data_IF_047378723617
#
_entry.id   IF_047378723617
#
_cell.length_a   1.000
_cell.length_b   1.000
_cell.length_c   1.000
_cell.angle_alpha   90.00
_cell.angle_beta   90.00
_cell.angle_gamma   90.00
#
_symmetry.space_group_name_H-M   'P 1'
#
loop_
_entity.id
_entity.type
_entity.pdbx_description
1 polymer ?
#
# COMPACT_ATOMS: atom_id res chain seq x y z
N UNK A 1 -4.97 56.24 -39.52
CA UNK A 1 -3.91 56.70 -38.86
C UNK A 1 -2.99 56.08 -37.80
N UNK A 2 -1.58 55.48 -37.99
CA UNK A 2 -0.65 55.83 -37.00
C UNK A 2 -1.03 55.65 -35.84
N UNK A 3 -0.18 55.14 -34.63
CA UNK A 3 1.25 54.69 -35.32
C UNK A 3 1.32 54.11 -33.59
N UNK A 4 1.71 53.02 -33.05
CA UNK A 4 3.37 52.21 -32.73
C UNK A 4 3.36 51.10 -31.72
N UNK A 5 4.06 50.57 -32.81
CA UNK A 5 5.13 48.89 -31.94
C UNK A 5 5.75 50.05 -31.18
N UNK A 6 6.33 48.73 -29.91
CA UNK A 6 7.12 48.46 -29.51
C UNK A 6 7.44 47.71 -28.30
N UNK A 7 8.06 46.49 -28.27
CA UNK A 7 8.49 45.88 -27.36
C UNK A 7 9.66 46.10 -26.57
N UNK A 8 10.07 45.88 -25.55
CA UNK A 8 11.31 46.06 -24.68
C UNK A 8 11.82 44.61 -23.61
N UNK A 9 12.08 44.21 -23.99
CA UNK A 9 13.10 42.90 -23.38
C UNK A 9 13.77 43.66 -22.17
N UNK A 10 13.80 43.06 -20.60
CA UNK A 10 14.84 43.48 -19.84
C UNK A 10 15.48 41.83 -19.84
N UNK A 11 16.53 41.15 -20.03
CA UNK A 11 17.25 40.41 -19.79
C UNK A 11 17.68 40.36 -18.43
N UNK A 12 17.45 39.20 -17.63
CA UNK A 12 18.56 39.20 -16.63
C UNK A 12 19.05 37.69 -16.32
N UNK A 13 20.26 37.29 -17.30
CA UNK A 13 20.92 36.22 -17.45
C UNK A 13 21.11 36.19 -16.07
N UNK A 14 21.30 34.76 -15.50
CA UNK A 14 21.48 34.41 -14.02
C UNK A 14 22.13 32.90 -14.29
N UNK A 15 23.13 32.92 -14.98
CA UNK A 15 24.69 31.95 -14.81
C UNK A 15 24.98 32.40 -13.12
N UNK A 16 25.20 31.37 -12.63
CA UNK A 16 26.62 30.04 -12.87
C UNK A 16 25.86 29.63 -11.53
N UNK A 17 25.90 27.91 -11.59
CA UNK A 17 27.34 27.54 -11.00
C UNK A 17 27.09 25.81 -11.27
N UNK A 18 27.99 25.18 -12.28
CA UNK A 18 28.11 24.00 -12.62
C UNK A 18 29.25 23.24 -11.77
N UNK A 19 29.42 22.46 -10.87
CA UNK A 19 30.05 21.13 -10.80
C UNK A 19 30.90 20.52 -11.50
N UNK A 20 31.26 20.80 -12.37
CA UNK A 20 32.32 19.80 -13.19
C UNK A 20 33.18 19.20 -11.93
N UNK A 21 33.26 18.22 -11.99
CA UNK A 21 34.40 17.41 -11.66
C UNK A 21 36.02 17.56 -12.48
N UNK A 22 36.52 18.44 -12.39
CA UNK A 22 38.21 18.28 -13.32
C UNK A 22 38.73 17.04 -12.22
N UNK A 23 38.68 16.03 -12.78
CA UNK A 23 40.11 15.27 -12.89
C UNK A 23 41.11 15.51 -13.99
N UNK A 24 42.24 16.27 -13.27
CA UNK A 24 43.60 16.99 -13.61
C UNK A 24 44.38 15.47 -14.33
N UNK A 25 44.76 15.34 -15.20
CA UNK A 25 45.65 14.53 -16.22
C UNK A 25 47.17 14.74 -15.27
N UNK A 26 47.89 14.44 -14.21
CA UNK A 26 49.41 14.39 -13.92
C UNK A 26 49.64 13.58 -13.55
N UNK A 27 50.60 13.03 -14.48
CA UNK A 27 51.31 11.55 -14.14
C UNK A 27 52.28 11.79 -13.15
N UNK A 28 52.88 11.08 -11.93
CA UNK A 28 53.49 10.25 -11.36
C UNK A 28 53.22 9.43 -10.42
N UNK A 29 54.66 8.52 -10.21
CA UNK A 29 54.25 7.10 -10.18
C UNK A 29 54.63 7.28 -8.47
N UNK A 30 53.96 6.05 -7.65
CA UNK A 30 54.29 5.06 -6.88
C UNK A 30 53.23 4.49 -6.11
N UNK A 31 53.54 3.08 -6.11
CA UNK A 31 52.75 1.42 -5.74
C UNK A 31 51.98 2.55 -4.43
N UNK A 32 50.71 1.72 -4.11
CA UNK A 32 50.18 1.57 -3.10
C UNK A 32 48.88 0.54 -3.83
N UNK A 33 48.98 -1.08 -3.09
CA UNK A 33 47.04 -1.62 -3.57
C UNK A 33 46.60 -1.38 -2.52
N UNK A 34 45.44 -0.77 -2.68
CA UNK A 34 44.20 -0.92 -2.10
C UNK A 34 43.08 -0.77 -3.12
N UNK A 35 42.56 -1.40 -4.02
CA UNK A 35 41.30 -2.00 -4.40
C UNK A 35 39.90 -1.48 -3.58
N UNK A 36 39.77 -0.68 -2.39
CA UNK A 36 38.40 -0.29 -2.41
C UNK A 36 37.57 -1.18 -3.05
N UNK A 37 36.58 -2.84 -2.51
CA UNK A 37 35.82 -3.09 -3.46
C UNK A 37 34.66 -1.93 -2.55
N UNK A 38 34.13 -1.50 -3.78
CA UNK A 38 32.90 -0.99 -3.66
C UNK A 38 32.04 -1.60 -3.79
N UNK A 39 31.36 -2.27 -2.34
CA UNK A 39 30.64 -3.11 -1.95
C UNK A 39 29.38 -2.72 -2.90
N UNK A 40 28.39 -2.00 -3.92
CA UNK A 40 27.28 -2.81 -4.44
C UNK A 40 26.58 -3.26 -3.61
N UNK A 41 26.30 -3.11 -2.78
CA UNK A 41 25.50 -3.99 -1.56
C UNK A 41 24.09 -3.41 -2.55
N UNK A 42 23.54 -4.22 -3.38
CA UNK A 42 22.11 -4.29 -3.71
C UNK A 42 21.76 -5.37 -2.83
N UNK A 43 21.01 -4.47 -1.80
CA UNK A 43 19.77 -5.33 -1.14
C UNK A 43 18.84 -4.97 -2.29
N UNK A 44 19.02 -5.96 -2.51
CA UNK A 44 17.46 -6.52 -3.06
C UNK A 44 17.08 -7.28 -1.88
N UNK A 45 16.40 -7.01 -0.98
CA UNK A 45 16.00 -7.08 0.24
C UNK A 45 14.34 -7.69 -0.15
N UNK A 46 15.06 -9.11 -1.01
CA UNK A 46 13.55 -9.96 -1.72
C UNK A 46 12.46 -10.14 -0.49
N UNK A 47 11.41 -9.52 -1.06
CA UNK A 47 10.57 -9.54 -0.33
C UNK A 47 10.20 -10.98 -0.29
N UNK A 48 9.93 -11.04 1.31
CA UNK A 48 9.33 -12.86 2.04
C UNK A 48 8.09 -13.11 1.07
N UNK A 49 7.84 -13.99 0.78
CA UNK A 49 6.90 -14.76 0.36
C UNK A 49 5.94 -14.80 1.98
N UNK A 50 4.33 -13.93 1.04
CA UNK A 50 3.18 -13.82 1.88
C UNK A 50 2.61 -14.92 2.34
N UNK A 51 2.03 -15.22 4.29
CA UNK A 51 1.11 -16.30 4.45
C UNK A 51 -0.33 -15.97 4.82
N UNK A 52 -0.76 -16.54 4.49
CA UNK A 52 -2.23 -16.62 5.06
C UNK A 52 -2.71 -17.05 6.26
N UNK A 53 -3.00 -16.11 7.34
CA UNK A 53 -3.07 -16.57 8.34
C UNK A 53 -5.04 -16.65 8.65
N UNK A 54 -5.61 -17.26 9.03
CA UNK A 54 -7.27 -16.85 9.39
C UNK A 54 -7.40 -17.18 10.63
N UNK A 55 -8.26 -15.73 10.95
CA UNK A 55 -9.10 -15.93 11.85
C UNK A 55 -10.31 -16.30 12.66
N UNK A 56 -10.49 -17.91 11.79
CA UNK A 56 -11.30 -18.56 12.15
C UNK A 56 -13.09 -18.01 11.49
N UNK A 57 -12.68 -17.37 10.46
CA UNK A 57 -13.74 -17.12 9.84
C UNK A 57 -13.89 -17.35 8.04
N UNK A 58 -14.80 -18.18 7.40
CA UNK A 58 -15.08 -18.29 6.14
C UNK A 58 -15.25 -19.70 6.03
N UNK A 59 -15.70 -20.57 4.86
CA UNK A 59 -15.91 -21.80 5.11
C UNK A 59 -14.96 -22.27 4.39
N UNK A 60 -14.88 -23.45 3.79
CA UNK A 60 -13.50 -24.19 3.60
C UNK A 60 -13.70 -23.37 1.69
N UNK A 61 -14.89 -23.30 1.28
CA UNK A 61 -14.75 -23.09 0.03
C UNK A 61 -13.78 -21.50 -0.08
N UNK A 62 -14.10 -20.37 0.74
CA UNK A 62 -13.45 -19.13 1.16
C UNK A 62 -11.94 -18.94 1.14
N UNK A 63 -11.58 -20.16 1.96
CA UNK A 63 -10.55 -20.67 2.37
C UNK A 63 -9.57 -20.93 1.28
N UNK A 64 -10.14 -21.70 0.46
CA UNK A 64 -9.30 -22.37 -1.00
C UNK A 64 -8.99 -20.99 -1.59
N UNK A 65 -9.81 -20.26 -1.92
CA UNK A 65 -10.03 -18.80 -2.61
C UNK A 65 -9.10 -17.93 -2.31
N UNK A 66 -9.29 -17.99 -0.94
CA UNK A 66 -7.95 -16.73 -0.61
C UNK A 66 -6.71 -17.32 -0.53
N UNK A 67 -6.68 -18.70 -0.08
CA UNK A 67 -5.29 -19.42 0.01
C UNK A 67 -4.92 -19.71 -1.30
N UNK A 68 -5.62 -19.69 -2.42
CA UNK A 68 -5.04 -19.54 -3.99
C UNK A 68 -4.34 -18.45 -4.30
N UNK A 69 -5.13 -17.23 -3.90
CA UNK A 69 -4.55 -16.03 -4.57
C UNK A 69 -3.49 -15.40 -3.48
N UNK A 70 -3.41 -15.93 -2.58
CA UNK A 70 -2.14 -15.92 -1.50
C UNK A 70 -1.01 -16.21 -2.24
N UNK A 71 -1.08 -17.60 -2.80
CA UNK A 71 -0.13 -18.45 -3.31
C UNK A 71 0.42 -17.35 -4.75
N UNK A 72 -0.97 -17.09 -5.33
CA UNK A 72 -0.93 -16.38 -6.85
C UNK A 72 -0.21 -15.12 -6.84
N UNK A 73 -0.06 -14.45 -5.56
CA UNK A 73 0.44 -12.81 -5.23
C UNK A 73 1.26 -13.00 -3.98
N UNK A 74 1.97 -13.86 -3.79
CA UNK A 74 3.09 -14.01 -2.90
C UNK A 74 3.60 -12.79 -2.39
N UNK A 75 3.98 -11.48 -3.28
CA UNK A 75 4.70 -10.00 -2.62
C UNK A 75 3.27 -9.48 -2.64
N UNK A 76 1.72 -9.41 -2.22
CA UNK A 76 0.76 -8.62 -2.35
C UNK A 76 1.43 -7.85 -1.12
N UNK A 77 0.79 -6.25 -1.32
CA UNK A 77 1.10 -5.15 -0.39
C UNK A 77 2.56 -4.07 -0.93
N UNK A 78 2.53 -3.72 -0.19
CA UNK A 78 3.68 -2.52 0.31
C UNK A 78 4.61 -2.84 0.93
N UNK A 79 5.91 -2.68 0.01
CA UNK A 79 7.36 -2.64 1.74
C UNK A 79 7.16 -1.87 3.01
N UNK A 80 7.93 -3.03 3.70
CA UNK A 80 7.76 -2.07 5.07
C UNK A 80 6.40 -0.73 5.10
N UNK A 81 5.19 -1.55 5.25
CA UNK A 81 4.15 -1.10 5.25
C UNK A 81 2.77 -2.49 5.63
N UNK A 82 1.50 -1.18 5.86
CA UNK A 82 0.21 -2.31 6.05
C UNK A 82 -0.66 -1.81 5.37
N UNK A 83 -0.82 -2.85 4.36
CA UNK A 83 -1.69 -2.59 3.00
C UNK A 83 -3.02 -3.00 3.44
N UNK A 84 -4.27 -2.38 2.68
CA UNK A 84 -5.60 -3.14 2.98
C UNK A 84 -5.99 -3.34 1.15
N UNK A 85 -6.63 -4.54 1.19
CA UNK A 85 -7.43 -5.10 -0.04
C UNK A 85 -8.44 -5.89 0.07
N UNK A 86 -9.48 -4.99 -0.66
CA UNK A 86 -10.85 -5.83 -0.88
C UNK A 86 -10.70 -6.76 -1.42
N UNK A 87 -11.13 -7.83 -1.40
CA UNK A 87 -10.95 -9.28 -2.18
C UNK A 87 -12.21 -9.45 -2.49
N UNK A 88 -13.18 -9.77 -1.81
CA UNK A 88 -14.57 -10.66 -2.99
C UNK A 88 -15.88 -10.12 -2.23
N UNK A 89 -17.20 -10.27 -2.73
CA UNK A 89 -18.22 -10.53 -1.54
C UNK A 89 -18.80 -11.98 -0.86
N UNK A 90 -18.78 -12.36 0.30
CA UNK A 90 -19.46 -13.51 0.44
C UNK A 90 -20.71 -14.09 1.51
N UNK A 91 -21.20 -14.98 1.27
CA UNK A 91 -22.74 -15.12 1.91
C UNK A 91 -22.47 -15.79 3.31
N UNK A 92 -20.30 -16.61 3.27
CA UNK A 92 -20.36 -17.24 4.18
C UNK A 92 -19.18 -17.39 5.12
N UNK A 93 -18.46 -15.84 5.00
CA UNK A 93 -17.61 -15.59 6.16
C UNK A 93 -18.28 -15.15 7.25
N UNK A 94 -18.79 -14.55 7.75
CA UNK A 94 -19.58 -14.16 8.88
C UNK A 94 -20.99 -14.39 8.89
N UNK A 95 -21.71 -13.36 9.76
CA UNK A 95 -23.10 -13.40 9.60
C UNK A 95 -23.77 -12.14 8.46
N UNK A 96 -23.93 -13.11 7.47
CA UNK A 96 -24.60 -12.18 6.32
C UNK A 96 -24.13 -12.12 5.34
N UNK A 97 -24.34 -11.31 4.53
CA UNK A 97 -23.77 -10.84 3.45
C UNK A 97 -21.92 -9.73 3.44
N UNK A 98 -20.80 -10.65 3.28
CA UNK A 98 -19.68 -9.40 3.89
C UNK A 98 -18.61 -9.47 2.70
N UNK A 99 -18.63 -8.24 2.70
CA UNK A 99 -17.08 -7.72 1.73
C UNK A 99 -16.09 -7.98 2.36
N UNK A 100 -15.13 -9.30 2.19
CA UNK A 100 -14.22 -9.31 2.68
C UNK A 100 -13.19 -8.59 2.00
N UNK A 101 -11.94 -8.29 2.81
CA UNK A 101 -10.73 -7.44 2.92
C UNK A 101 -9.87 -8.47 3.39
N UNK A 102 -8.23 -8.34 3.09
CA UNK A 102 -7.05 -9.11 3.10
C UNK A 102 -6.29 -6.95 3.51
N UNK A 103 -5.88 -7.43 5.26
CA UNK A 103 -4.99 -6.64 6.19
C UNK A 103 -3.64 -7.42 5.55
N UNK A 104 -2.88 -6.76 5.08
CA UNK A 104 -1.40 -7.68 4.68
C UNK A 104 -0.16 -6.70 5.41
N UNK A 105 0.61 -7.23 6.40
CA UNK A 105 1.49 -6.75 7.03
C UNK A 105 3.15 -6.88 6.60
N UNK A 106 3.61 -6.08 6.08
CA UNK A 106 5.30 -6.03 5.67
C UNK A 106 6.11 -5.30 6.62
N UNK A 107 5.27 -4.60 7.76
CA UNK A 107 6.56 -4.49 8.63
C UNK A 107 7.63 -5.44 9.17
N UNK A 108 8.73 -5.04 9.65
CA UNK A 108 9.62 -6.59 10.28
C UNK A 108 8.83 -6.54 11.70
N UNK A 109 7.76 -6.64 11.92
CA UNK A 109 7.74 -6.48 12.98
C UNK A 109 5.64 -6.74 13.50
N UNK A 110 5.34 -7.30 14.67
CA UNK A 110 4.12 -8.02 14.64
C UNK A 110 3.35 -6.78 15.24
N UNK A 111 1.60 -7.11 14.55
CA UNK A 111 0.18 -6.41 14.81
C UNK A 111 -0.13 -6.85 15.70
N UNK A 112 -0.87 -6.27 16.32
CA UNK A 112 -2.35 -6.81 17.48
C UNK A 112 -3.38 -5.26 17.29
N UNK A 113 -4.18 -5.42 17.77
CA UNK A 113 -5.39 -4.36 18.31
C UNK A 113 -5.11 -3.25 17.27
N UNK A 114 -5.39 -3.72 16.10
CA UNK A 114 -5.57 -2.19 14.89
C UNK A 114 -7.07 -1.64 14.42
N UNK A 115 -6.98 -0.38 14.40
CA UNK A 115 -8.23 0.34 14.23
C UNK A 115 -7.53 1.00 13.29
N UNK A 116 -9.12 1.67 12.46
CA UNK A 116 -8.67 2.68 11.55
C UNK A 116 -10.11 3.37 11.43
N UNK A 117 -10.07 4.20 10.21
CA UNK A 117 -11.60 5.06 9.29
C UNK A 117 -11.39 4.56 8.73
N UNK A 118 -12.70 3.61 7.25
CA UNK A 118 -12.34 3.12 6.36
C UNK A 118 -13.13 4.25 5.64
N UNK A 119 -13.10 4.90 4.34
CA UNK A 119 -13.96 5.07 2.78
C UNK A 119 -13.72 4.76 2.03
N UNK A 120 -14.66 4.72 1.40
CA UNK A 120 -14.95 3.07 0.26
C UNK A 120 -15.81 3.77 -0.56
N UNK A 121 -15.73 4.06 -2.05
CA UNK A 121 -16.59 4.44 -3.07
C UNK A 121 -16.20 4.66 -4.54
N UNK A 122 -16.77 6.11 -5.09
CA UNK A 122 -16.19 5.88 -6.68
C UNK A 122 -15.18 7.51 -6.21
N UNK A 123 -14.85 7.68 -5.11
CA UNK A 123 -13.87 8.82 -5.21
C UNK A 123 -15.04 10.11 -4.95
N UNK A 124 -16.67 10.41 -5.34
CA UNK A 124 -17.30 11.05 -4.83
C UNK A 124 -18.20 11.03 -3.52
N UNK A 125 -19.10 12.08 -3.12
CA UNK A 125 -19.25 11.97 -2.24
C UNK A 125 -21.08 11.43 -2.05
N UNK A 126 -21.04 10.88 -3.54
CA UNK A 126 -22.89 10.73 -4.03
C UNK A 126 -22.58 9.27 -3.58
N UNK A 127 -21.84 8.17 -4.31
CA UNK A 127 -21.80 6.70 -4.24
C UNK A 127 -20.68 5.94 -3.19
N UNK A 128 -21.05 6.75 -1.95
CA UNK A 128 -20.30 5.97 -0.62
C UNK A 128 -20.88 4.46 -0.23
N UNK A 129 -19.97 3.23 -0.13
CA UNK A 129 -20.68 1.82 0.44
C UNK A 129 -20.28 1.81 2.08
N UNK A 130 -18.96 3.39 2.31
CA UNK A 130 -18.85 3.38 3.72
C UNK A 130 -18.25 4.49 3.76
N UNK A 131 -18.59 5.61 4.81
CA UNK A 131 -18.04 7.05 4.78
C UNK A 131 -17.39 7.35 6.28
N UNK A 132 -16.01 7.04 6.08
CA UNK A 132 -15.46 7.33 7.96
C UNK A 132 -16.01 6.69 8.76
N UNK A 133 -16.24 4.85 8.11
CA UNK A 133 -16.60 3.98 9.14
C UNK A 133 -15.24 3.28 9.61
N UNK A 134 -15.39 3.08 11.11
CA UNK A 134 -15.03 2.63 12.35
C UNK A 134 -14.73 1.16 12.43
N UNK A 135 -13.39 0.85 11.86
CA UNK A 135 -12.58 -0.38 11.75
C UNK A 135 -12.18 -0.52 13.03
N UNK A 136 -12.22 -2.00 13.88
CA UNK A 136 -11.74 -2.54 15.30
C UNK A 136 -11.65 -3.73 14.93
N UNK A 137 -10.39 -4.55 14.56
CA UNK A 137 -9.42 -5.47 14.55
C UNK A 137 -8.85 -5.79 15.75
N UNK A 138 -9.65 -6.53 16.78
CA UNK A 138 -8.79 -6.86 18.21
C UNK A 138 -8.12 -7.90 18.30
N UNK A 139 -6.98 -7.91 18.96
CA UNK A 139 -6.63 -9.44 19.13
C UNK A 139 -7.11 -10.27 19.40
N UNK A 140 -8.45 -10.41 19.94
CA UNK A 140 -9.23 -11.27 20.17
C UNK A 140 -10.41 -11.73 18.86
N UNK A 141 -10.56 -10.98 17.88
CA UNK A 141 -11.23 -11.51 16.88
C UNK A 141 -9.83 -11.91 15.59
N UNK A 142 -8.55 -10.49 15.26
CA UNK A 142 -7.82 -11.54 14.35
C UNK A 142 -6.82 -12.09 14.93
N UNK A 143 -6.45 -12.24 16.26
CA UNK A 143 -4.94 -12.42 16.63
C UNK A 143 -4.21 -11.83 16.08
N UNK A 144 -2.86 -12.31 16.61
CA UNK A 144 -1.65 -11.10 16.18
C UNK A 144 -1.24 -11.25 14.77
N UNK A 145 -1.34 -10.06 13.81
CA UNK A 145 -0.84 -9.93 12.46
C UNK A 145 0.71 -10.08 12.30
N UNK A 146 1.25 -11.36 12.12
CA UNK A 146 2.41 -11.51 11.92
C UNK A 146 2.93 -10.72 11.00
N UNK A 147 4.74 -10.42 11.38
CA UNK A 147 5.24 -10.15 9.86
C UNK A 147 5.35 -10.88 8.82
N UNK A 148 5.29 -10.34 6.93
CA UNK A 148 4.78 -11.10 6.13
C UNK A 148 3.55 -12.32 6.28
N UNK A 149 2.71 -11.29 6.73
CA UNK A 149 1.52 -12.50 7.08
C UNK A 149 0.21 -11.86 6.63
N UNK A 150 -0.66 -12.12 5.81
CA UNK A 150 -2.20 -11.54 5.73
C UNK A 150 -3.16 -12.18 6.28
N UNK A 151 -4.43 -11.23 7.14
CA UNK A 151 -5.32 -12.14 7.71
C UNK A 151 -7.01 -11.18 7.27
N UNK A 152 -7.47 -12.15 6.98
CA UNK A 152 -9.21 -11.61 6.12
C UNK A 152 -9.99 -11.31 7.58
N UNK A 153 -10.36 -10.13 6.69
CA UNK A 153 -11.90 -9.94 7.59
C UNK A 153 -12.54 -9.28 6.72
N UNK A 154 -14.12 -9.69 7.23
CA UNK A 154 -15.49 -9.17 6.02
C UNK A 154 -15.61 -8.17 7.11
N UNK A 155 -16.45 -6.99 6.61
CA UNK A 155 -17.24 -5.93 6.54
C UNK A 155 -18.86 -6.23 6.21
N UNK A 156 -19.95 -6.20 6.81
CA UNK A 156 -21.18 -6.53 6.30
C UNK A 156 -21.68 -5.71 5.82
N UNK A 157 -22.19 -6.25 4.19
CA UNK A 157 -23.09 -5.52 3.30
C UNK A 157 -24.25 -5.40 3.82
N UNK A 158 -24.82 -4.36 3.62
CA UNK A 158 -26.89 -4.40 3.26
C UNK A 158 -26.77 -4.27 2.07
N UNK A 159 -28.31 -4.55 1.36
CA UNK A 159 -28.53 -4.63 -0.50
C UNK A 159 -28.48 -3.06 -0.54
N UNK A 160 -28.26 -2.16 -0.06
CA UNK A 160 -27.83 -0.91 -0.75
C UNK A 160 -26.54 -0.45 -0.63
N UNK A 161 -25.72 -0.79 0.36
CA UNK A 161 -23.94 -1.23 -0.09
C UNK A 161 -24.01 -2.01 -1.37
N UNK A 162 -24.31 -2.62 -1.31
CA UNK A 162 -23.97 -3.76 -2.46
C UNK A 162 -24.68 -3.14 -3.92
N UNK A 163 -25.84 -2.91 -3.68
CA UNK A 163 -26.56 -2.54 -4.86
C UNK A 163 -25.34 -1.22 -5.77
N UNK A 164 -24.94 -0.24 -4.48
CA UNK A 164 -24.13 0.94 -4.87
C UNK A 164 -22.38 0.46 -4.97
N UNK A 165 -22.09 -0.30 -4.51
CA UNK A 165 -20.74 -1.21 -5.17
C UNK A 165 -20.46 -1.53 -6.55
N UNK A 166 -21.88 -2.47 -6.68
CA UNK A 166 -21.77 -2.89 -7.75
C UNK A 166 -22.28 -2.02 -9.32
N UNK A 167 -22.67 -0.71 -8.74
CA UNK A 167 -22.92 0.29 -9.90
C UNK A 167 -21.49 1.00 -9.42
N UNK A 168 -20.55 1.17 -9.16
CA UNK A 168 -19.35 1.80 -9.02
C UNK A 168 -18.27 1.33 -10.43
N UNK A 169 -18.21 1.79 -11.50
CA UNK A 169 -17.10 1.31 -12.55
C UNK A 169 -15.54 0.97 -11.87
N UNK A 170 -15.17 0.38 -12.16
CA UNK A 170 -14.04 -0.42 -11.29
C UNK A 170 -12.76 0.45 -11.55
N UNK A 171 -12.85 1.19 -12.36
CA UNK A 171 -11.72 2.23 -12.67
C UNK A 171 -12.03 3.88 -11.92
N UNK A 172 -13.09 3.46 -10.63
CA UNK A 172 -13.01 4.82 -10.01
C UNK A 172 -13.22 4.12 -8.97
N UNK A 173 -12.88 2.94 -8.63
CA UNK A 173 -13.35 2.71 -7.20
C UNK A 173 -12.07 3.34 -6.38
N UNK A 174 -12.12 4.14 -4.86
CA UNK A 174 -11.46 4.22 -4.13
C UNK A 174 -11.80 3.65 -2.52
N UNK A 175 -10.47 3.33 -2.09
CA UNK A 175 -10.36 3.10 -0.68
C UNK A 175 -9.74 3.90 0.13
N UNK A 176 -10.05 4.68 1.10
CA UNK A 176 -9.18 5.56 1.88
C UNK A 176 -9.18 4.75 3.61
N UNK A 177 -7.86 5.07 4.31
CA UNK A 177 -7.85 4.58 5.38
C UNK A 177 -7.10 5.69 5.69
N UNK A 178 -7.95 6.02 7.00
CA UNK A 178 -7.61 6.89 7.96
C UNK A 178 -6.99 6.75 9.33
N UNK A 179 -6.59 8.01 10.48
CA UNK A 179 -6.61 7.44 12.08
C UNK A 179 -5.85 5.83 12.18
N UNK A 180 -5.17 5.57 11.22
CA UNK A 180 -4.50 3.69 11.44
C UNK A 180 -3.90 4.02 12.79
N UNK A 181 -4.14 3.03 13.67
CA UNK A 181 -3.69 2.81 14.77
C UNK A 181 -3.98 1.77 15.30
N UNK A 182 -2.19 1.00 16.13
CA UNK A 182 -2.26 -0.48 16.22
C UNK A 182 -0.97 -0.87 17.43
N UNK A 183 -0.82 -1.78 17.79
CA UNK A 183 0.10 -2.19 19.14
C UNK A 183 0.98 -2.63 18.55
N UNK A 184 2.25 -2.40 18.45
CA UNK A 184 3.58 -3.37 18.14
C UNK A 184 4.04 -4.09 18.84
N UNK A 185 3.82 -5.97 18.46
CA UNK A 185 4.40 -6.90 19.25
C UNK A 185 5.88 -7.15 18.97
N UNK A 186 6.95 -7.31 19.92
CA UNK A 186 7.58 -8.12 19.47
C UNK A 186 8.02 -9.68 19.54
#
# INVERSE_FOLDING_TARGET
MKKILIPLALITLLLITGCNSSVSSGEDNNDENHREETNGQDNNDEMKELTLEMAGQGSPRTLVELTSFIEETPELGTANDVSFHSFDIYEDFGEGTQLVFLIVNRLPFNLQDISFSLTMGDGTDEKKVWDQHHVVLSKKDIGILESNHAIPFGLALTEEMEETLRSINTGQFVIEIDDFQYESVE
#
